data_IF_186801745231
#
_entry.id   IF_186801745231
#
_cell.length_a   1.000
_cell.length_b   1.000
_cell.length_c   1.000
_cell.angle_alpha   90.00
_cell.angle_beta   90.00
_cell.angle_gamma   90.00
#
_symmetry.space_group_name_H-M   'P 1'
#
loop_
_entity.id
_entity.type
_entity.pdbx_description
1 polymer ?
#
# COMPACT_ATOMS: atom_id res chain seq x y z
N UNK A 1 1.05 8.10 -0.79
CA UNK A 1 2.27 8.69 -0.80
C UNK A 1 3.68 8.71 -1.52
N UNK A 2 4.34 9.55 -2.08
CA UNK A 2 5.49 9.34 -2.69
C UNK A 2 6.88 8.87 -1.91
N UNK A 3 7.33 8.39 -2.42
CA UNK A 3 8.77 7.28 -1.78
C UNK A 3 9.81 7.98 -2.77
N UNK A 4 11.02 8.88 -2.43
CA UNK A 4 12.11 9.17 -3.07
C UNK A 4 13.31 8.22 -3.78
N UNK A 5 13.03 8.00 -4.46
CA UNK A 5 14.19 7.16 -5.61
C UNK A 5 15.85 7.39 -5.91
N UNK A 6 15.68 8.94 -5.31
CA UNK A 6 17.51 8.84 -5.47
C UNK A 6 18.42 8.93 -4.62
N UNK A 7 19.53 8.31 -5.13
CA UNK A 7 19.85 7.68 -4.01
C UNK A 7 20.96 8.83 -3.17
N UNK A 8 20.96 9.81 -4.00
CA UNK A 8 21.71 10.84 -3.09
C UNK A 8 21.25 11.83 -2.52
N UNK A 9 19.73 11.78 -2.39
CA UNK A 9 19.05 12.25 -1.30
C UNK A 9 18.69 11.95 -0.29
N UNK A 10 19.10 12.42 1.16
CA UNK A 10 19.00 11.88 2.13
C UNK A 10 17.98 11.29 2.63
N UNK A 11 16.32 11.32 1.97
CA UNK A 11 15.16 10.70 2.14
C UNK A 11 15.07 9.42 1.16
N UNK A 12 16.38 8.91 0.51
CA UNK A 12 16.45 8.05 -0.49
C UNK A 12 15.29 6.81 0.12
N UNK A 13 14.67 6.13 -0.38
CA UNK A 13 13.81 4.76 0.11
C UNK A 13 12.69 5.48 1.09
N UNK A 14 12.64 6.15 1.65
CA UNK A 14 12.02 6.97 2.65
C UNK A 14 10.69 7.70 1.74
N UNK A 15 9.35 8.02 2.30
CA UNK A 15 8.62 9.10 1.92
C UNK A 15 8.73 10.24 2.03
N UNK A 16 8.64 11.38 0.88
CA UNK A 16 8.82 12.39 0.67
C UNK A 16 8.02 13.10 1.66
N UNK A 17 8.43 14.49 2.73
CA UNK A 17 7.75 15.06 3.19
C UNK A 17 7.26 16.20 2.95
N UNK A 18 6.02 16.47 3.42
CA UNK A 18 5.46 18.10 2.48
C UNK A 18 5.63 19.43 2.76
N UNK A 19 7.07 19.37 3.83
CA UNK A 19 8.15 20.44 3.75
C UNK A 19 8.47 20.64 2.66
N UNK A 20 8.88 19.97 2.42
CA UNK A 20 10.19 19.77 0.90
C UNK A 20 9.30 20.20 -0.20
N UNK A 21 8.04 20.33 -0.14
CA UNK A 21 7.37 21.00 -1.54
C UNK A 21 6.52 22.74 -0.69
N UNK A 22 6.59 22.58 0.34
CA UNK A 22 5.88 23.91 1.25
C UNK A 22 4.86 23.52 0.88
N UNK A 23 3.97 22.67 0.90
CA UNK A 23 2.33 21.89 0.84
C UNK A 23 1.91 20.85 2.16
N UNK A 24 2.70 21.35 3.42
CA UNK A 24 2.45 20.85 4.59
C UNK A 24 3.30 21.02 5.53
N UNK A 25 3.71 19.92 6.32
CA UNK A 25 4.07 19.79 7.45
C UNK A 25 5.48 19.16 7.36
N UNK A 26 6.44 18.58 8.05
CA UNK A 26 7.16 17.58 7.93
C UNK A 26 6.73 16.20 8.41
N UNK A 27 5.62 16.10 9.08
CA UNK A 27 4.89 15.14 9.65
C UNK A 27 4.39 14.51 8.65
N UNK A 28 3.61 15.46 7.51
CA UNK A 28 2.76 15.22 6.69
C UNK A 28 3.73 14.61 5.39
N UNK A 29 3.01 13.68 4.56
CA UNK A 29 3.66 12.93 3.38
C UNK A 29 3.14 13.54 2.33
N UNK A 30 3.97 13.58 0.85
CA UNK A 30 3.18 13.87 -0.19
C UNK A 30 2.52 12.93 -0.89
N UNK A 31 1.06 13.46 -1.73
CA UNK A 31 0.24 12.48 -2.37
C UNK A 31 0.05 13.17 -3.78
N UNK A 32 -0.17 13.09 -4.79
CA UNK A 32 -0.54 13.73 -5.77
C UNK A 32 -2.31 13.54 -5.97
N UNK A 33 -2.24 15.03 -6.07
CA UNK A 33 -3.87 15.06 -6.44
C UNK A 33 -4.78 14.47 -7.81
N UNK A 34 -5.59 13.99 -7.72
CA UNK A 34 -5.97 13.01 -8.74
C UNK A 34 -6.64 14.06 -10.05
N UNK A 35 -7.11 14.91 -10.21
CA UNK A 35 -7.78 15.67 -10.83
C UNK A 35 -7.20 16.90 -11.28
N UNK A 36 -5.98 17.78 -10.27
CA UNK A 36 -5.36 19.02 -10.54
C UNK A 36 -4.22 18.10 -10.95
N UNK A 37 -3.65 17.24 -10.88
CA UNK A 37 -2.08 16.72 -11.07
C UNK A 37 -0.90 17.74 -9.75
N UNK A 38 -1.69 18.12 -8.87
CA UNK A 38 -0.96 18.83 -8.19
C UNK A 38 -0.21 18.13 -6.72
N UNK A 39 1.33 18.58 -6.51
CA UNK A 39 1.33 17.74 -5.17
C UNK A 39 1.19 18.60 -4.36
N UNK A 40 0.15 17.40 -3.28
CA UNK A 40 -0.46 18.31 -1.63
C UNK A 40 -0.02 17.33 -0.69
N UNK A 41 -0.06 17.94 0.57
CA UNK A 41 -0.32 17.41 1.88
C UNK A 41 -1.18 15.83 1.84
N UNK A 42 -0.99 14.78 2.46
CA UNK A 42 -1.45 13.77 2.40
C UNK A 42 -3.00 13.76 3.11
N UNK A 43 -2.82 14.50 4.02
CA UNK A 43 -4.17 15.21 4.70
C UNK A 43 -5.19 16.12 4.12
N UNK A 44 -4.55 15.79 2.84
CA UNK A 44 -6.03 16.54 1.67
C UNK A 44 -6.78 15.50 1.53
N UNK A 45 -8.29 16.36 1.43
CA UNK A 45 -9.28 15.94 1.31
C UNK A 45 -9.82 14.96 -0.33
N UNK A 46 -9.01 15.57 -1.42
CA UNK A 46 -8.88 15.15 -2.45
C UNK A 46 -8.46 13.52 -2.66
N UNK A 47 -9.11 13.08 -3.78
CA UNK A 47 -8.52 11.67 -4.22
C UNK A 47 -6.71 11.70 -4.87
N UNK A 48 -6.31 10.50 -4.46
CA UNK A 48 -5.11 11.11 -4.80
C UNK A 48 -4.62 9.83 -6.01
N UNK A 49 -3.73 10.11 -6.72
CA UNK A 49 -3.54 9.30 -7.49
C UNK A 49 -2.44 7.95 -7.36
N UNK A 50 -2.75 6.64 -7.35
CA UNK A 50 -2.11 5.51 -6.73
C UNK A 50 -1.20 5.30 -7.60
N UNK A 51 -0.71 5.70 -9.06
CA UNK A 51 0.59 5.23 -9.95
C UNK A 51 0.86 6.83 -10.33
N UNK A 52 2.45 6.71 -9.62
CA UNK A 52 3.06 7.86 -9.42
C UNK A 52 4.67 7.94 -10.09
N UNK A 53 5.25 7.91 -11.11
CA UNK A 53 6.65 7.66 -11.24
C UNK A 53 7.53 8.50 -11.81
N UNK A 54 7.42 9.72 -11.33
CA UNK A 54 8.19 11.30 -11.69
C UNK A 54 9.03 12.01 -11.17
N UNK A 55 9.42 12.83 -11.56
CA UNK A 55 11.00 13.89 -11.03
C UNK A 55 9.99 15.03 -10.22
N UNK A 56 10.63 15.14 -9.34
CA UNK A 56 9.95 16.65 -8.41
C UNK A 56 11.00 17.30 -8.29
N UNK A 57 10.74 18.76 -8.41
CA UNK A 57 11.49 19.72 -7.80
C UNK A 57 11.59 20.21 -6.36
N UNK A 58 12.09 20.23 -5.67
CA UNK A 58 12.03 20.52 -4.17
C UNK A 58 11.83 22.20 -3.82
N UNK A 59 12.37 22.67 -2.53
CA UNK A 59 11.80 24.41 -2.34
C UNK A 59 13.69 24.49 -2.37
N UNK A 60 14.07 23.28 -1.92
CA UNK A 60 15.92 23.99 -1.98
C UNK A 60 16.58 23.75 -3.66
N UNK A 61 15.56 23.85 -4.52
CA UNK A 61 15.74 23.72 -5.98
C UNK A 61 16.69 22.26 -6.06
N UNK A 62 16.56 21.22 -5.23
CA UNK A 62 17.17 19.93 -5.62
C UNK A 62 15.66 19.03 -6.55
N UNK A 63 16.16 18.43 -7.70
CA UNK A 63 15.36 17.67 -8.33
C UNK A 63 15.56 16.48 -7.90
N UNK A 64 14.52 15.59 -7.66
CA UNK A 64 14.64 14.15 -7.22
C UNK A 64 13.44 13.25 -7.94
N UNK A 65 13.98 12.21 -7.87
CA UNK A 65 13.02 11.04 -8.34
C UNK A 65 12.06 10.75 -7.52
N UNK A 66 10.55 10.89 -7.76
CA UNK A 66 9.68 10.12 -6.93
C UNK A 66 9.04 8.76 -7.25
N UNK A 67 8.23 7.94 -6.78
CA UNK A 67 7.65 6.71 -7.43
C UNK A 67 6.49 6.58 -5.97
N UNK A 68 5.04 6.64 -6.51
CA UNK A 68 4.20 6.00 -5.36
C UNK A 68 4.24 4.77 -4.41
N UNK A 69 4.14 4.68 -3.51
CA UNK A 69 4.45 3.63 -2.56
C UNK A 69 3.38 2.09 -3.18
N UNK A 70 2.24 3.01 -3.63
CA UNK A 70 1.53 1.35 -4.22
C UNK A 70 2.18 1.21 -5.63
N UNK A 71 2.83 2.09 -6.45
CA UNK A 71 3.43 1.52 -7.55
C UNK A 71 4.60 0.44 -7.71
N UNK A 72 5.60 1.16 -6.31
CA UNK A 72 6.47 0.12 -5.60
C UNK A 72 5.76 -1.49 -5.31
N UNK A 73 4.74 -1.01 -4.41
CA UNK A 73 4.03 -2.74 -3.94
C UNK A 73 3.79 -2.87 -5.38
N UNK A 74 3.27 -2.36 -6.35
CA UNK A 74 2.38 -3.36 -7.64
C UNK A 74 4.02 -3.85 -8.49
N UNK A 75 4.80 -3.07 -8.50
CA UNK A 75 6.41 -3.98 -8.76
C UNK A 75 6.57 -4.86 -8.27
N UNK A 76 6.87 -4.96 -6.95
CA UNK A 76 7.27 -5.98 -5.95
C UNK A 76 6.20 -7.37 -5.79
N UNK A 77 4.86 -6.80 -6.27
CA UNK A 77 4.29 -8.23 -6.10
C UNK A 77 3.83 -8.83 -7.29
N UNK A 78 4.74 -8.26 -8.73
CA UNK A 78 4.08 -9.11 -9.99
C UNK A 78 6.16 -8.91 -10.00
N UNK A 79 7.07 -8.95 -9.86
CA UNK A 79 8.41 -9.38 -9.86
C UNK A 79 8.79 -10.99 -10.28
N UNK A 80 7.44 -11.61 -9.99
CA UNK A 80 7.40 -13.11 -9.95
C UNK A 80 6.39 -13.19 -10.55
N UNK A 81 6.26 -14.60 -11.67
CA UNK A 81 4.94 -14.81 -11.95
C UNK A 81 4.11 -15.92 -11.26
N UNK A 82 3.27 -15.98 -12.17
CA UNK A 82 1.97 -17.28 -11.19
C UNK A 82 2.79 -18.24 -11.01
N UNK A 83 3.21 -18.77 -11.85
CA UNK A 83 3.56 -20.17 -12.18
C UNK A 83 4.58 -20.49 -11.15
N UNK A 84 5.88 -19.32 -11.05
CA UNK A 84 6.51 -19.13 -9.81
C UNK A 84 5.91 -19.31 -8.62
N UNK A 85 5.28 -18.95 -8.18
CA UNK A 85 4.31 -18.60 -6.39
C UNK A 85 3.87 -19.89 -6.17
N UNK A 86 2.89 -20.35 -8.04
CA UNK A 86 2.58 -21.93 -7.63
C UNK A 86 3.44 -22.96 -7.30
N UNK A 87 4.90 -23.03 -8.27
CA UNK A 87 6.05 -23.81 -7.37
C UNK A 87 5.92 -23.34 -6.15
N UNK A 88 6.46 -22.21 -5.59
CA UNK A 88 7.08 -22.10 -4.38
C UNK A 88 5.47 -22.78 -3.35
N UNK A 89 4.32 -22.37 -3.28
CA UNK A 89 3.28 -22.38 -2.35
C UNK A 89 2.74 -24.40 -2.75
N UNK A 90 2.87 -24.90 -3.51
CA UNK A 90 2.12 -26.03 -4.27
C UNK A 90 1.14 -26.01 -4.71
N UNK A 91 0.35 -24.72 -4.97
CA UNK A 91 -0.70 -24.76 -5.04
C UNK A 91 -1.07 -24.58 -6.70
N UNK A 92 -1.61 -25.26 -7.53
CA UNK A 92 -2.25 -25.22 -9.32
C UNK A 92 -2.49 -23.21 -9.25
N UNK A 93 -1.91 -23.14 -10.25
CA UNK A 93 -2.02 -21.49 -11.06
C UNK A 93 -3.73 -21.35 -10.94
N UNK A 94 -4.45 -22.24 -11.32
CA UNK A 94 -5.82 -22.45 -11.48
C UNK A 94 -6.63 -22.23 -10.33
N UNK A 95 -6.30 -22.41 -9.27
CA UNK A 95 -6.70 -22.62 -7.64
C UNK A 95 -6.45 -20.91 -7.11
N UNK A 96 -4.96 -20.60 -7.74
CA UNK A 96 -4.31 -19.23 -7.18
C UNK A 96 -5.86 -18.05 -7.49
N UNK A 97 -5.77 -18.18 -9.24
CA UNK A 97 -6.55 -17.17 -9.80
C UNK A 97 -7.86 -17.09 -9.21
N UNK A 98 -8.74 -18.73 -8.83
CA UNK A 98 -10.06 -19.39 -8.78
C UNK A 98 -10.10 -18.46 -7.63
N UNK A 99 -9.52 -18.23 -6.45
CA UNK A 99 -9.47 -17.44 -5.04
C UNK A 99 -9.60 -16.41 -4.96
N UNK A 100 -8.60 -15.84 -5.99
CA UNK A 100 -8.26 -13.84 -6.43
C UNK A 100 -9.73 -13.88 -6.65
N UNK A 101 -10.31 -14.31 -7.79
CA UNK A 101 -11.58 -13.84 -8.14
C UNK A 101 -12.48 -13.99 -7.53
N UNK A 102 -12.90 -14.97 -6.74
CA UNK A 102 -13.74 -15.37 -5.58
C UNK A 102 -14.03 -14.21 -4.19
N UNK A 103 -12.60 -14.24 -3.73
CA UNK A 103 -11.98 -13.03 -2.66
C UNK A 103 -12.61 -11.31 -3.85
N UNK A 104 -12.61 -11.18 -4.58
CA UNK A 104 -12.90 -9.57 -5.39
C UNK A 104 -14.05 -9.77 -5.94
N UNK A 105 -15.22 -11.00 -6.02
CA UNK A 105 -16.37 -10.78 -6.36
C UNK A 105 -17.40 -10.22 -5.58
N UNK A 106 -17.28 -10.52 -4.47
CA UNK A 106 -17.96 -9.82 -2.90
C UNK A 106 -18.03 -8.46 -2.94
N UNK A 107 -16.77 -7.73 -3.50
CA UNK A 107 -16.90 -6.20 -2.79
C UNK A 107 -16.74 -6.17 -1.21
N UNK A 108 -17.14 -5.61 -0.83
CA UNK A 108 -16.50 -5.35 0.65
C UNK A 108 -16.83 -6.34 1.50
N UNK A 109 -17.53 -6.91 1.26
CA UNK A 109 -18.43 -8.38 1.76
C UNK A 109 -17.38 -10.01 2.13
N UNK A 110 -16.38 -9.37 2.38
CA UNK A 110 -15.06 -10.46 2.51
C UNK A 110 -14.64 -10.43 3.63
N UNK A 111 -13.91 -11.63 4.14
CA UNK A 111 -12.81 -11.17 5.23
C UNK A 111 -11.82 -12.29 5.03
N UNK A 112 -10.56 -12.01 5.62
CA UNK A 112 -9.39 -13.11 5.79
C UNK A 112 -9.02 -13.49 7.48
N UNK A 113 -9.53 -14.40 7.98
CA UNK A 113 -9.17 -14.80 9.13
C UNK A 113 -8.48 -15.88 9.49
N UNK A 114 -7.62 -15.25 10.26
CA UNK A 114 -5.89 -16.69 10.63
C UNK A 114 -6.51 -16.53 12.35
N UNK A 115 -5.93 -17.72 12.06
CA UNK A 115 -5.77 -18.70 13.93
C UNK A 115 -4.35 -19.42 13.83
N UNK A 116 -4.18 -19.90 14.78
CA UNK A 116 -3.00 -20.26 15.17
C UNK A 116 -2.05 -21.27 13.88
N UNK A 117 -2.91 -21.90 13.15
CA UNK A 117 -2.03 -22.41 11.90
C UNK A 117 -0.90 -21.36 10.97
N UNK A 118 -1.19 -19.79 11.64
CA UNK A 118 -0.62 -18.76 10.90
C UNK A 118 0.43 -18.42 11.84
N UNK A 119 1.12 -19.26 13.01
CA UNK A 119 2.26 -18.56 14.11
C UNK A 119 3.41 -19.45 13.68
N UNK A 120 3.75 -19.16 12.27
CA UNK A 120 5.07 -19.54 11.76
C UNK A 120 6.03 -18.20 11.71
N UNK A 121 7.21 -18.62 11.81
CA UNK A 121 8.53 -17.45 11.94
C UNK A 121 8.28 -16.01 11.13
N UNK A 122 7.94 -16.70 9.69
CA UNK A 122 7.33 -15.44 8.90
C UNK A 122 6.06 -15.27 8.97
N UNK A 123 5.35 -15.40 10.32
CA UNK A 123 3.65 -14.70 10.35
C UNK A 123 3.51 -13.14 10.43
N UNK A 124 4.48 -12.31 10.53
CA UNK A 124 4.15 -11.19 10.62
C UNK A 124 4.29 -10.54 9.04
N UNK A 125 4.69 -11.21 7.71
CA UNK A 125 4.58 -10.95 6.28
C UNK A 125 2.86 -11.54 6.13
N UNK A 126 2.77 -12.96 6.62
CA UNK A 126 1.31 -13.32 6.18
C UNK A 126 0.65 -11.92 6.56
N UNK A 127 0.30 -12.10 7.98
CA UNK A 127 -0.61 -10.65 8.37
C UNK A 127 -0.28 -9.56 7.96
N UNK A 128 0.84 -8.94 7.31
CA UNK A 128 1.17 -8.00 6.32
C UNK A 128 0.10 -8.33 4.86
N UNK A 129 0.33 -9.12 4.75
CA UNK A 129 -0.38 -9.36 2.92
C UNK A 129 -1.81 -9.59 3.42
N UNK A 130 -2.39 -10.64 4.42
CA UNK A 130 -3.89 -10.30 4.20
C UNK A 130 -4.69 -8.98 4.83
N UNK A 131 -3.61 -8.06 5.50
CA UNK A 131 -3.94 -6.76 5.74
C UNK A 131 -4.08 -5.83 4.32
N UNK A 132 -2.88 -6.09 3.91
CA UNK A 132 -3.28 -5.30 2.56
C UNK A 132 -4.22 -6.00 1.20
N UNK A 133 -4.62 -7.14 1.48
CA UNK A 133 -5.37 -7.63 0.35
C UNK A 133 -7.32 -7.53 0.99
N UNK A 134 -7.01 -7.47 2.38
CA UNK A 134 -8.53 -6.84 2.99
C UNK A 134 -8.80 -5.12 2.96
N UNK A 135 -7.79 -4.72 2.59
CA UNK A 135 -7.19 -3.37 1.90
C UNK A 135 -7.60 -2.67 0.92
N UNK A 136 -7.29 -3.78 0.04
CA UNK A 136 -7.48 -3.58 -1.61
C UNK A 136 -9.00 -3.42 -1.66
N UNK A 137 -9.33 -4.62 -1.33
CA UNK A 137 -10.94 -4.68 -1.65
C UNK A 137 -11.64 -3.88 -0.30
N UNK A 138 -11.14 -3.18 0.53
CA UNK A 138 -12.17 -1.91 1.32
C UNK A 138 -12.66 -2.80 2.47
N UNK A 139 -12.50 -4.30 3.13
CA UNK A 139 -13.30 -4.56 3.58
C UNK A 139 -13.30 -4.61 4.91
N UNK A 140 -11.95 -3.75 5.44
CA UNK A 140 -11.60 -3.44 6.72
C UNK A 140 -13.06 -2.71 7.48
N UNK A 141 -13.56 -3.24 8.54
CA UNK A 141 -14.78 -2.64 9.06
C UNK A 141 -16.22 -2.40 8.44
N UNK A 142 -16.40 -2.79 7.00
CA UNK A 142 -17.42 -2.69 6.28
C UNK A 142 -18.33 -3.80 7.08
N UNK A 143 -19.66 -3.18 6.44
CA UNK A 143 -21.05 -4.44 7.05
C UNK A 143 -20.98 -5.57 6.02
N UNK A 144 -20.53 -6.85 6.91
CA UNK A 144 -20.25 -8.23 6.37
C UNK A 144 -18.40 -8.70 5.58
N UNK A 145 -17.84 -7.41 6.24
CA UNK A 145 -16.56 -7.19 5.34
C UNK A 145 -15.56 -8.01 6.48
N UNK A 146 -14.48 -7.61 7.21
CA UNK A 146 -13.30 -8.41 8.12
C UNK A 146 -13.66 -7.26 9.72
N UNK A 147 -13.83 -7.77 10.52
CA UNK A 147 -13.83 -7.44 11.71
C UNK A 147 -12.45 -8.20 12.37
N UNK A 148 -11.39 -6.57 13.23
CA UNK A 148 -10.37 -7.32 13.55
C UNK A 148 -10.72 -8.20 15.31
N UNK A 149 -10.52 -9.09 15.31
CA UNK A 149 -10.50 -9.54 16.61
C UNK A 149 -9.30 -8.94 17.42
N UNK A 150 -9.74 -7.88 18.77
CA UNK A 150 -8.58 -7.24 19.13
C UNK A 150 -8.30 -5.95 19.20
N UNK A 151 -8.84 -4.70 19.16
CA UNK A 151 -8.92 -3.77 19.09
C UNK A 151 -8.22 -3.04 18.15
N UNK A 152 -7.14 -3.87 17.42
CA UNK A 152 -6.39 -3.38 16.27
C UNK A 152 -7.32 -2.61 14.41
N UNK A 153 -8.24 -2.25 14.89
CA UNK A 153 -8.94 -1.17 14.10
C UNK A 153 -7.75 -0.07 13.82
N UNK A 154 -7.86 0.04 12.63
CA UNK A 154 -6.74 1.41 12.16
C UNK A 154 -6.82 2.70 13.52
N UNK A 155 -7.68 2.89 13.87
CA UNK A 155 -7.97 3.65 15.56
C UNK A 155 -7.27 3.55 17.05
N UNK A 156 -6.38 2.59 16.86
CA UNK A 156 -5.84 1.99 17.94
C UNK A 156 -4.77 2.02 17.88
N UNK A 157 -3.73 2.19 16.55
CA UNK A 157 -2.79 2.67 16.35
C UNK A 157 -2.02 4.00 16.08
N UNK A 158 -2.89 4.96 15.94
CA UNK A 158 -2.74 6.38 16.62
C UNK A 158 -3.09 7.37 17.96
N UNK A 159 -3.22 6.36 18.65
CA UNK A 159 -3.03 6.78 20.37
C UNK A 159 -2.34 6.87 21.35
#
# INVERSE_FOLDING_TARGET
YLVVKEKSHPLYNKFLTADKLGVGSSEEKVVVDEKTNNYVSSSSKSLAKLYVDDFVMLNDGTKVKVVSAFSLLKKRVNEQTLESYSKYCNIPVSKIIQVAKEFTSHGQKVGIETNTGCNASDGSHFAYATTILNSLVGAHNAKGGLHHMGGVGFASMYD
#
